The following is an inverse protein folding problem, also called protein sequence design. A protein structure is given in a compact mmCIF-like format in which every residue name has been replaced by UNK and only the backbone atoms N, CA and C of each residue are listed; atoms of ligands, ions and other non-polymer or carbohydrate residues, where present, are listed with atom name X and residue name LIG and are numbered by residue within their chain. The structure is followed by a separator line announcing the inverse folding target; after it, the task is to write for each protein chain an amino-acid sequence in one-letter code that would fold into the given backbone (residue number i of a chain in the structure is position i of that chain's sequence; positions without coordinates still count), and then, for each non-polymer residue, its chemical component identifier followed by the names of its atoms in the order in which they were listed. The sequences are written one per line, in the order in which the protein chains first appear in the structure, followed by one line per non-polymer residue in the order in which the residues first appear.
data_IF_118936834378
#
_entry.id   IF_118936834378
#
_cell.length_a   1.000
_cell.length_b   1.000
_cell.length_c   1.000
_cell.angle_alpha   90.00
_cell.angle_beta   90.00
_cell.angle_gamma   90.00
#
_symmetry.space_group_name_H-M   'P 1'
#
loop_
_entity.id
_entity.type
_entity.pdbx_description
1 polymer ?
#
# COMPACT_ATOMS: atom_id res chain seq x y z
N UNK A 1 0.79 33.01 -5.99
CA UNK A 1 1.74 31.73 -5.12
C UNK A 1 1.62 31.54 -4.18
N UNK A 2 0.05 31.58 -3.67
CA UNK A 2 0.14 31.55 -2.12
C UNK A 2 0.07 29.72 -1.52
N UNK A 3 0.20 28.84 -2.95
CA UNK A 3 -0.12 27.05 -2.49
C UNK A 3 1.22 26.64 -2.37
N UNK A 4 2.57 27.04 -3.07
CA UNK A 4 3.39 27.07 -3.02
C UNK A 4 4.44 27.64 -1.63
N UNK A 5 3.88 28.78 -1.20
CA UNK A 5 4.35 29.05 0.32
C UNK A 5 3.81 28.17 1.16
N UNK A 6 2.38 28.14 1.37
CA UNK A 6 1.61 27.39 2.32
C UNK A 6 2.42 25.90 2.11
N UNK A 7 2.91 25.20 1.23
CA UNK A 7 3.40 23.85 1.12
C UNK A 7 4.78 24.07 2.00
N UNK A 8 5.47 24.68 1.08
CA UNK A 8 6.70 25.30 2.08
C UNK A 8 7.09 25.31 3.82
N UNK A 9 5.95 26.43 3.89
CA UNK A 9 5.53 26.43 5.50
C UNK A 9 4.74 25.31 6.02
N UNK A 10 4.38 24.19 5.79
CA UNK A 10 3.57 22.77 6.14
C UNK A 10 4.85 22.00 6.54
N UNK A 11 6.24 21.87 5.43
CA UNK A 11 7.52 21.41 5.14
C UNK A 11 7.90 21.76 6.45
N UNK A 12 8.24 23.07 7.01
CA UNK A 12 8.68 23.76 7.90
C UNK A 12 8.21 23.42 9.05
N UNK A 13 7.08 23.18 9.37
CA UNK A 13 6.18 22.74 10.78
C UNK A 13 6.40 21.31 11.02
N UNK A 14 6.73 20.72 9.85
CA UNK A 14 6.26 19.30 9.88
C UNK A 14 7.90 18.77 10.35
N UNK A 15 8.92 19.63 9.79
CA UNK A 15 10.37 19.30 10.58
C UNK A 15 10.29 19.77 11.69
N UNK A 16 9.75 20.58 12.08
CA UNK A 16 9.89 21.57 13.15
C UNK A 16 11.33 22.80 12.97
N UNK A 17 11.13 23.27 11.59
CA UNK A 17 11.84 24.19 10.91
C UNK A 17 11.63 25.86 11.62
N UNK A 18 10.23 25.79 12.14
CA UNK A 18 9.65 27.30 11.78
C UNK A 18 10.54 28.03 12.89
N UNK A 19 10.95 28.83 12.77
CA UNK A 19 11.38 30.31 13.54
C UNK A 19 12.86 30.14 13.57
N UNK A 20 13.79 28.53 12.80
CA UNK A 20 14.96 28.50 13.07
C UNK A 20 15.59 28.90 11.39
N UNK A 21 16.93 29.51 11.77
CA UNK A 21 17.10 29.64 10.64
C UNK A 21 17.63 28.84 9.66
N UNK A 22 17.18 27.71 9.71
CA UNK A 22 17.00 26.86 8.31
C UNK A 22 15.37 26.58 8.17
N UNK A 23 14.67 27.49 8.54
CA UNK A 23 13.42 27.50 7.79
C UNK A 23 13.02 27.90 6.09
N UNK A 24 12.46 27.68 5.33
CA UNK A 24 11.96 28.18 3.94
C UNK A 24 11.47 29.26 4.35
N UNK A 25 10.70 29.57 4.95
CA UNK A 25 9.20 30.20 5.10
C UNK A 25 9.27 31.27 6.27
N UNK A 26 9.62 30.82 7.21
CA UNK A 26 9.21 31.30 8.63
C UNK A 26 10.83 31.50 9.34
N UNK A 27 11.54 32.24 8.80
CA UNK A 27 12.92 32.25 9.05
C UNK A 27 13.38 33.08 10.40
N UNK A 28 14.18 32.59 11.70
CA UNK A 28 14.36 33.12 12.97
C UNK A 28 15.60 32.94 13.34
N UNK A 29 15.79 33.16 14.50
CA UNK A 29 17.29 32.83 15.31
C UNK A 29 17.24 32.08 15.76
N UNK A 30 16.15 31.10 15.58
CA UNK A 30 17.15 29.37 16.33
C UNK A 30 17.46 28.50 15.25
N UNK A 31 18.45 28.17 16.29
CA UNK A 31 19.82 27.62 15.88
C UNK A 31 19.60 26.12 14.96
N UNK A 32 19.98 25.96 14.09
CA UNK A 32 19.81 24.86 13.15
C UNK A 32 19.75 23.62 14.03
N UNK A 33 20.86 23.09 15.02
CA UNK A 33 20.76 22.04 15.95
C UNK A 33 19.48 22.17 16.80
N UNK A 34 18.75 22.98 16.34
CA UNK A 34 17.24 22.22 17.37
C UNK A 34 16.27 22.37 16.50
N UNK A 35 16.60 21.91 15.08
CA UNK A 35 15.53 20.96 14.01
C UNK A 35 15.99 19.30 14.87
N UNK A 36 14.74 18.56 15.16
CA UNK A 36 15.13 17.44 15.78
C UNK A 36 15.40 16.48 14.50
N UNK A 37 16.28 15.51 14.87
CA UNK A 37 16.78 14.50 13.98
C UNK A 37 15.64 13.87 13.25
N UNK A 38 16.08 13.15 12.08
CA UNK A 38 15.28 12.05 11.01
C UNK A 38 14.54 11.20 12.24
N UNK A 39 13.64 10.89 12.35
CA UNK A 39 13.30 9.29 12.71
C UNK A 39 13.79 8.39 12.16
N UNK A 40 14.33 7.50 12.85
CA UNK A 40 14.66 6.19 12.82
C UNK A 40 13.64 5.41 11.86
N UNK A 41 14.44 4.84 10.47
CA UNK A 41 13.40 4.18 9.44
C UNK A 41 13.27 3.04 9.88
N UNK A 42 11.66 2.18 10.24
CA UNK A 42 11.39 0.85 10.70
C UNK A 42 12.17 -0.40 9.77
N UNK A 43 13.02 -1.01 10.78
CA UNK A 43 13.50 -1.87 10.16
C UNK A 43 12.68 -2.90 9.70
N UNK A 44 12.44 -3.75 8.22
CA UNK A 44 11.97 -4.83 8.29
C UNK A 44 13.04 -6.16 9.16
N UNK A 45 12.32 -7.39 8.80
CA UNK A 45 12.70 -8.51 9.43
C UNK A 45 13.30 -8.85 8.34
N UNK A 46 14.63 -9.89 8.90
CA UNK A 46 15.58 -10.14 7.51
C UNK A 46 14.61 -11.39 6.86
N UNK A 47 14.47 -10.96 5.50
CA UNK A 47 13.85 -12.42 4.66
C UNK A 47 14.14 -13.14 4.92
N UNK A 48 13.36 -13.98 4.90
CA UNK A 48 13.42 -15.47 5.27
C UNK A 48 14.02 -16.24 4.25
N UNK A 49 14.70 -17.51 4.06
CA UNK A 49 14.86 -18.42 2.76
C UNK A 49 13.65 -18.92 2.19
N UNK A 50 13.29 -18.44 0.92
CA UNK A 50 12.34 -19.19 0.09
C UNK A 50 12.15 -20.91 0.11
N UNK A 51 10.97 -21.31 0.85
CA UNK A 51 10.67 -22.58 1.30
C UNK A 51 10.62 -23.42 -0.04
N UNK A 52 11.11 -24.60 0.57
CA UNK A 52 10.71 -25.61 -0.57
C UNK A 52 9.36 -25.80 -1.28
N UNK A 53 8.88 -25.75 -2.51
CA UNK A 53 7.35 -25.56 -3.55
C UNK A 53 6.73 -26.88 -2.82
N UNK A 54 5.25 -26.82 -2.83
CA UNK A 54 4.74 -27.57 -2.41
C UNK A 54 4.79 -29.18 -3.49
N UNK A 55 4.81 -30.24 -2.86
CA UNK A 55 4.30 -31.33 -3.80
C UNK A 55 2.89 -31.40 -3.92
N UNK A 56 2.83 -32.64 -4.72
CA UNK A 56 1.55 -32.26 -5.75
C UNK A 56 0.29 -32.60 -4.09
N UNK A 57 0.77 -33.47 -3.41
CA UNK A 57 0.58 -34.71 -2.06
C UNK A 57 -0.24 -33.59 -1.41
N UNK A 58 0.86 -32.51 -1.30
CA UNK A 58 0.60 -31.50 -0.06
C UNK A 58 -0.58 -30.65 -0.61
N UNK A 59 -0.33 -29.98 -1.81
CA UNK A 59 -1.46 -29.29 -2.89
C UNK A 59 -2.73 -29.59 -2.50
N UNK A 60 -2.89 -30.84 -3.00
CA UNK A 60 -4.29 -31.65 -3.00
C UNK A 60 -5.10 -31.66 -1.52
N UNK A 61 -3.91 -32.52 -0.81
CA UNK A 61 -4.41 -32.25 0.92
C UNK A 61 -5.01 -31.08 1.45
N UNK A 62 -4.29 -29.91 1.06
CA UNK A 62 -3.98 -28.85 1.53
C UNK A 62 -5.36 -27.92 1.12
N UNK A 63 -5.48 -27.83 -0.18
CA UNK A 63 -6.77 -27.47 -0.69
C UNK A 63 -8.29 -28.12 -0.75
N UNK A 64 -8.06 -29.48 -0.16
CA UNK A 64 -9.53 -30.47 0.42
C UNK A 64 -9.30 -29.85 2.30
N UNK A 65 -8.66 -29.23 2.37
CA UNK A 65 -8.39 -29.14 4.00
C UNK A 65 -8.82 -27.95 4.16
N UNK A 66 -8.92 -26.87 3.30
CA UNK A 66 -9.21 -25.74 3.24
C UNK A 66 -10.85 -25.69 3.17
N UNK A 67 -11.39 -26.38 1.82
CA UNK A 67 -12.62 -26.77 1.31
C UNK A 67 -13.53 -27.09 2.52
N UNK A 68 -12.92 -27.95 3.08
CA UNK A 68 -14.38 -29.05 3.91
C UNK A 68 -13.95 -29.06 5.67
N UNK A 69 -12.07 -28.38 6.14
CA UNK A 69 -12.27 -28.97 7.66
C UNK A 69 -12.02 -27.52 8.40
N UNK A 70 -11.50 -26.69 7.39
CA UNK A 70 -10.72 -25.52 8.52
C UNK A 70 -11.97 -24.64 8.96
N UNK A 71 -11.55 -23.99 9.96
CA UNK A 71 -13.14 -23.26 10.42
C UNK A 71 -13.22 -21.75 9.36
N UNK A 72 -14.19 -21.48 8.95
CA UNK A 72 -14.37 -20.11 8.43
C UNK A 72 -15.88 -20.21 8.69
N UNK A 73 -16.48 -19.95 9.91
CA UNK A 73 -17.46 -19.62 10.05
C UNK A 73 -18.62 -17.92 9.97
N UNK A 74 -17.20 -17.41 10.10
CA UNK A 74 -17.38 -16.20 10.25
C UNK A 74 -17.70 -15.64 8.04
N UNK A 75 -17.86 -16.80 7.52
CA UNK A 75 -17.68 -16.75 5.79
C UNK A 75 -18.75 -16.75 5.04
N UNK A 76 -19.11 -15.54 4.60
CA UNK A 76 -20.92 -15.25 3.48
C UNK A 76 -20.59 -15.97 2.47
N UNK A 77 -19.79 -16.04 1.82
CA UNK A 77 -19.86 -17.55 0.46
C UNK A 77 -19.62 -18.84 0.96
N UNK A 78 -21.06 -19.51 -0.18
CA UNK A 78 -20.67 -20.96 0.18
C UNK A 78 -19.69 -21.57 0.10
N UNK A 79 -19.29 -22.90 0.78
CA UNK A 79 -18.09 -23.22 0.21
C UNK A 79 -17.70 -23.78 -1.35
N UNK A 80 -18.88 -24.15 -2.00
CA UNK A 80 -18.64 -24.59 -3.31
C UNK A 80 -17.98 -23.10 -4.32
N UNK A 81 -18.66 -22.10 -3.60
CA UNK A 81 -17.96 -21.00 -4.71
C UNK A 81 -16.88 -20.19 -4.18
N UNK A 82 -15.97 -20.67 -2.97
CA UNK A 82 -14.75 -20.31 -2.48
C UNK A 82 -13.50 -20.80 -3.20
N UNK A 83 -12.91 -19.83 -3.49
CA UNK A 83 -11.28 -20.19 -3.91
C UNK A 83 -10.41 -20.39 -2.68
N UNK A 84 -9.91 -21.71 -3.13
CA UNK A 84 -8.30 -21.95 -1.72
C UNK A 84 -7.67 -21.71 -2.58
N UNK A 85 -6.47 -20.92 -2.30
CA UNK A 85 -5.13 -20.73 -2.80
C UNK A 85 -4.38 -21.56 -1.73
N UNK A 86 -3.32 -22.13 -1.77
CA UNK A 86 -2.18 -23.02 -1.04
C UNK A 86 -1.03 -21.86 -1.92
N UNK A 87 -0.08 -21.98 -1.24
CA UNK A 87 1.06 -21.46 -0.86
C UNK A 87 2.05 -22.23 -0.30
N UNK A 88 3.60 -22.38 0.16
CA UNK A 88 4.45 -22.46 0.75
C UNK A 88 4.50 -21.59 1.60
N UNK A 89 4.69 -21.34 2.90
CA UNK A 89 5.20 -20.16 3.93
C UNK A 89 6.55 -20.58 4.53
N UNK A 90 6.89 -21.88 4.86
CA UNK A 90 8.04 -22.41 5.50
C UNK A 90 8.07 -23.53 4.95
N UNK A 91 9.19 -24.10 5.04
CA UNK A 91 9.45 -25.57 5.04
C UNK A 91 8.92 -26.07 5.92
N UNK A 92 7.66 -25.65 6.71
CA UNK A 92 6.86 -26.66 7.73
C UNK A 92 5.35 -26.27 7.47
N UNK A 93 5.40 -25.20 6.40
CA UNK A 93 4.00 -24.17 6.46
C UNK A 93 3.22 -24.30 5.67
N UNK A 94 1.91 -24.38 4.92
CA UNK A 94 1.84 -23.36 4.13
C UNK A 94 0.80 -22.26 4.68
N UNK A 95 0.59 -21.28 3.86
CA UNK A 95 -0.17 -20.09 3.67
C UNK A 95 -1.81 -20.71 2.87
N UNK A 96 -2.81 -20.98 3.48
CA UNK A 96 -4.17 -20.79 2.69
C UNK A 96 -4.68 -19.61 2.37
N UNK A 97 -4.87 -18.84 1.52
CA UNK A 97 -6.52 -17.73 1.61
C UNK A 97 -7.13 -18.30 0.79
N UNK A 98 -8.47 -18.00 1.70
CA UNK A 98 -10.14 -18.92 0.92
C UNK A 98 -10.67 -17.34 1.12
N UNK A 99 -10.91 -16.76 0.15
CA UNK A 99 -12.02 -16.45 -0.64
C UNK A 99 -13.53 -16.75 0.11
N UNK A 100 -14.20 -15.55 0.68
CA UNK A 100 -14.60 -15.29 1.82
C UNK A 100 -16.24 -14.41 1.58
N UNK A 101 -15.68 -13.14 1.17
CA UNK A 101 -16.54 -12.14 0.90
C UNK A 101 -16.14 -11.88 -1.05
N UNK A 102 -17.13 -11.28 -1.64
CA UNK A 102 -16.93 -10.89 -3.26
C UNK A 102 -18.30 -9.73 -3.22
N UNK A 103 -17.35 -8.54 -3.56
CA UNK A 103 -17.76 -7.93 -4.43
C UNK A 103 -17.74 -7.61 -5.81
N UNK A 104 -17.76 -6.19 -6.28
CA UNK A 104 -17.83 -6.10 -7.98
C UNK A 104 -16.11 -5.57 -8.44
N UNK A 105 -15.46 -5.36 -7.35
CA UNK A 105 -13.98 -4.82 -7.37
C UNK A 105 -12.96 -5.43 -6.66
N UNK A 106 -13.45 -6.16 -5.39
CA UNK A 106 -12.71 -6.97 -4.08
C UNK A 106 -13.46 -8.15 -3.55
N UNK A 107 -12.50 -8.77 -3.33
CA UNK A 107 -12.73 -10.04 -2.85
C UNK A 107 -11.74 -10.11 -1.18
N UNK A 108 -12.50 -10.78 -0.02
CA UNK A 108 -12.66 -10.75 1.03
C UNK A 108 -11.88 -11.76 1.08
N UNK A 109 -10.60 -12.16 1.66
CA UNK A 109 -9.82 -13.43 1.82
C UNK A 109 -9.74 -13.95 3.42
N UNK A 110 -9.95 -15.11 3.99
CA UNK A 110 -9.62 -15.56 5.12
C UNK A 110 -8.17 -15.78 4.46
N UNK A 111 -7.11 -15.73 5.71
CA UNK A 111 -5.74 -16.48 6.19
C UNK A 111 -6.05 -17.61 7.22
N UNK A 112 -5.15 -18.18 6.63
CA UNK A 112 -4.45 -19.80 7.53
C UNK A 112 -2.95 -20.20 7.75
N UNK A 113 -2.40 -20.32 8.45
CA UNK A 113 -1.18 -20.85 8.59
C UNK A 113 -1.54 -22.27 8.74
N UNK A 114 -1.09 -23.31 8.29
CA UNK A 114 -1.38 -24.88 8.10
C UNK A 114 0.07 -25.65 7.66
N UNK A 115 0.03 -26.93 9.14
CA UNK A 115 0.94 -27.55 8.56
C UNK A 115 0.93 -28.20 7.01
N UNK A 116 2.46 -28.59 6.69
CA UNK A 116 2.12 -29.18 5.14
C UNK A 116 1.51 -30.59 5.15
N UNK A 117 1.37 -31.14 6.29
CA UNK A 117 1.21 -32.81 6.22
C UNK A 117 0.21 -32.80 7.80
N UNK A 118 -0.71 -33.79 7.23
CA UNK A 118 -1.54 -34.77 8.18
C UNK A 118 -0.77 -35.24 9.59
N UNK A 119 -1.44 -34.90 11.18
CA UNK A 119 -2.87 -33.85 11.26
C UNK A 119 -2.76 -32.67 10.70
N UNK A 120 -3.79 -31.95 10.11
CA UNK A 120 -3.40 -30.52 9.91
C UNK A 120 -3.66 -29.55 11.04
N UNK A 121 -2.96 -28.41 10.92
CA UNK A 121 -3.14 -27.99 11.94
C UNK A 121 -3.16 -26.42 11.77
N UNK A 122 -4.66 -25.76 11.64
CA UNK A 122 -4.37 -24.57 11.18
C UNK A 122 -4.51 -23.25 12.31
N UNK A 123 -4.12 -22.09 12.52
CA UNK A 123 -4.22 -21.30 13.00
C UNK A 123 -4.31 -19.55 11.78
N UNK A 124 -5.61 -19.32 12.20
CA UNK A 124 -5.80 -18.20 11.49
C UNK A 124 -4.73 -16.90 11.76
N UNK A 125 -5.14 -15.99 10.20
CA UNK A 125 -4.01 -14.90 10.47
C UNK A 125 -4.80 -13.81 10.50
N UNK A 126 -4.39 -12.71 11.27
CA UNK A 126 -5.13 -11.24 11.35
C UNK A 126 -3.90 -10.16 10.56
N UNK A 127 -4.04 -9.39 9.97
CA UNK A 127 -3.57 -8.37 10.08
C UNK A 127 -3.65 -7.13 11.08
N UNK A 128 -2.44 -6.78 12.00
CA UNK A 128 -2.74 -5.14 12.82
C UNK A 128 -1.69 -4.59 12.19
N UNK A 129 -2.71 -3.05 11.57
CA UNK A 129 -1.66 -2.09 11.18
C UNK A 129 -0.86 -1.38 12.66
N UNK A 130 0.60 -0.57 13.05
CA UNK A 130 1.34 -0.18 13.95
C UNK A 130 0.71 0.80 14.16
N UNK A 131 -0.23 1.54 13.23
CA UNK A 131 -1.31 2.22 13.84
C UNK A 131 -2.56 2.40 13.53
N UNK A 132 -3.11 3.56 13.76
CA UNK A 132 -4.62 3.48 13.95
C UNK A 132 -4.62 4.49 12.61
N UNK A 133 -5.31 4.04 10.57
CA UNK A 133 -5.20 4.98 9.91
C UNK A 133 -6.66 6.58 10.49
N UNK A 134 -6.19 7.73 10.34
CA UNK A 134 -7.37 8.36 10.62
C UNK A 134 -8.71 8.45 9.86
N UNK A 135 -8.96 7.43 8.99
CA UNK A 135 -9.98 7.10 8.01
C UNK A 135 -10.82 6.13 8.96
N UNK A 136 -10.03 5.46 9.93
CA UNK A 136 -10.54 3.95 10.73
C UNK A 136 -10.67 4.44 12.09
N UNK A 137 -11.67 3.45 12.86
CA UNK A 137 -11.39 3.62 14.19
C UNK A 137 -10.88 2.19 15.07
N UNK A 138 -10.31 1.28 14.35
CA UNK A 138 -9.22 0.25 14.57
C UNK A 138 -8.53 0.75 13.68
N UNK A 139 -7.39 -0.60 13.98
CA UNK A 139 -5.89 -1.20 13.06
C UNK A 139 -5.89 -2.03 12.36
N UNK A 140 -6.77 -3.14 12.87
CA UNK A 140 -7.05 -3.94 11.73
C UNK A 140 -7.17 -4.05 10.40
N UNK A 141 -6.16 -5.14 9.52
CA UNK A 141 -6.28 -4.89 8.01
C UNK A 141 -7.22 -6.03 7.49
N UNK A 142 -8.38 -5.74 7.14
CA UNK A 142 -8.96 -7.20 6.40
C UNK A 142 -8.11 -7.10 4.94
N UNK A 143 -7.86 -8.58 4.91
CA UNK A 143 -7.31 -9.18 3.63
C UNK A 143 -8.11 -9.19 1.86
N UNK A 144 -7.80 -7.90 1.45
CA UNK A 144 -9.17 -7.99 0.39
C UNK A 144 -7.69 -7.67 -0.97
N UNK A 145 -8.24 -8.75 -1.85
CA UNK A 145 -7.55 -8.71 -3.16
C UNK A 145 -6.34 -9.27 -3.03
N UNK A 146 -5.90 -10.53 -1.83
CA UNK A 146 -4.92 -10.78 -1.25
C UNK A 146 -3.96 -11.68 -2.07
N UNK A 147 -2.50 -11.33 -2.42
CA UNK A 147 -2.42 -12.82 -3.04
C UNK A 147 -0.70 -12.29 -2.26
N UNK A 148 -0.24 -14.24 -2.55
CA UNK A 148 0.40 -13.97 -1.74
C UNK A 148 2.25 -14.67 -2.90
N UNK A 149 3.41 -14.05 -2.85
CA UNK A 149 4.92 -14.35 -2.96
C UNK A 149 5.53 -15.50 -2.37
N UNK A 150 5.45 -16.66 -2.72
CA UNK A 150 6.10 -17.00 -1.85
C UNK A 150 7.50 -17.00 -1.56
N UNK A 151 7.75 -16.55 -3.33
CA UNK A 151 9.60 -16.48 -3.42
C UNK A 151 10.47 -15.55 -2.18
N UNK A 152 9.76 -14.47 -2.00
CA UNK A 152 9.84 -12.96 -1.19
C UNK A 152 9.25 -13.27 -0.09
N UNK A 153 8.35 -14.20 0.57
CA UNK A 153 8.01 -14.17 1.77
C UNK A 153 7.07 -13.16 1.53
N UNK A 154 6.49 -12.87 0.90
CA UNK A 154 5.42 -10.92 0.94
C UNK A 154 4.06 -11.38 0.41
N UNK A 155 3.33 -11.02 1.25
CA UNK A 155 1.52 -10.77 1.26
C UNK A 155 1.33 -9.50 0.91
N UNK A 156 0.62 -8.99 -0.03
CA UNK A 156 -0.04 -8.20 -0.79
C UNK A 156 -1.64 -8.14 -0.49
N UNK A 157 -1.98 -6.56 -0.31
CA UNK A 157 -3.53 -7.08 -0.10
C UNK A 157 -3.60 -5.43 -1.08
N UNK A 158 -5.24 -4.73 -1.82
CA UNK A 158 -5.47 -3.93 -1.85
C UNK A 158 -7.02 -3.65 -2.04
N UNK A 159 -7.19 -2.84 -1.13
CA UNK A 159 -8.68 -2.56 -0.92
C UNK A 159 -8.58 -1.42 -2.07
N UNK A 160 -9.50 -1.76 -3.36
CA UNK A 160 -10.13 -1.05 -4.01
C UNK A 160 -11.23 0.12 -4.14
N UNK A 161 -11.31 1.25 -3.89
CA UNK A 161 -12.00 2.18 -4.44
C UNK A 161 -12.30 2.68 -5.27
N UNK A 162 -13.38 2.78 -5.66
CA UNK A 162 -14.37 3.37 -6.96
C UNK A 162 -14.72 4.90 -7.34
N UNK A 163 -14.02 5.56 -8.17
CA UNK A 163 -14.36 7.11 -8.59
C UNK A 163 -13.41 7.25 -9.83
N UNK A 164 -13.21 8.63 -9.80
CA UNK A 164 -12.41 8.68 -10.91
C UNK A 164 -10.49 8.86 -10.68
N UNK A 165 -10.08 8.21 -11.45
CA UNK A 165 -8.91 7.92 -11.32
C UNK A 165 -8.79 6.31 -10.57
N UNK A 166 -9.85 5.70 -9.82
CA UNK A 166 -9.94 5.01 -8.80
C UNK A 166 -8.83 5.60 -7.48
N UNK A 167 -9.05 4.65 -6.24
CA UNK A 167 -8.65 4.70 -5.61
C UNK A 167 -8.47 3.74 -4.49
N UNK A 168 -7.47 3.96 -2.95
CA UNK A 168 -7.61 2.76 -2.18
C UNK A 168 -6.46 2.62 -1.08
N UNK A 169 -6.10 1.68 -0.89
CA UNK A 169 -5.27 0.96 0.53
C UNK A 169 -4.61 -0.23 -0.13
N UNK A 170 -3.06 0.11 -0.43
CA UNK A 170 -2.89 -1.13 -1.01
C UNK A 170 -1.50 -1.08 0.60
N UNK A 171 -1.22 -2.43 0.67
CA UNK A 171 -0.35 -2.84 2.01
C UNK A 171 0.69 -4.23 1.13
N UNK A 172 2.07 -4.18 2.22
CA UNK A 172 2.59 -5.30 1.98
C UNK A 172 3.14 -5.82 2.75
N UNK A 173 3.02 -7.54 3.16
CA UNK A 173 3.68 -7.55 4.47
C UNK A 173 4.89 -8.89 3.94
N UNK A 174 5.68 -8.52 4.92
CA UNK A 174 6.42 -9.59 5.08
C UNK A 174 6.48 -10.47 6.05
N UNK A 175 6.38 -12.14 5.59
CA UNK A 175 6.34 -13.45 6.62
C UNK A 175 7.97 -13.07 7.56
N UNK A 176 7.80 -12.69 9.14
CA UNK A 176 9.17 -12.96 9.98
C UNK A 176 9.44 -14.32 10.18
N UNK A 177 8.61 -15.44 10.00
CA UNK A 177 8.59 -16.87 10.66
C UNK A 177 7.49 -17.06 11.69
N UNK A 178 7.18 -16.02 11.80
CA UNK A 178 6.35 -15.80 12.78
C UNK A 178 4.59 -15.06 12.48
N UNK A 179 4.89 -14.24 12.21
CA UNK A 179 4.16 -13.07 11.27
C UNK A 179 4.01 -12.53 10.72
N UNK A 180 3.41 -11.84 9.89
CA UNK A 180 3.08 -11.03 8.95
C UNK A 180 3.42 -9.46 9.66
N UNK A 181 4.82 -8.76 9.29
CA UNK A 181 5.29 -7.37 9.44
C UNK A 181 4.60 -7.05 8.56
N UNK A 182 3.97 -5.31 8.95
CA UNK A 182 4.17 -4.41 7.70
C UNK A 182 5.02 -3.60 6.93
N UNK A 183 5.50 -4.25 5.67
CA UNK A 183 6.47 -3.63 4.63
C UNK A 183 6.40 -2.74 4.63
N UNK A 184 5.29 -2.26 3.67
CA UNK A 184 4.54 -1.24 2.95
C UNK A 184 3.08 -1.03 3.34
N UNK A 185 2.39 0.35 3.60
CA UNK A 185 1.28 0.91 3.14
C UNK A 185 1.15 2.27 2.54
N UNK A 186 0.27 2.22 1.48
CA UNK A 186 -0.20 3.32 1.27
C UNK A 186 -1.48 3.72 0.65
N UNK A 187 -2.03 4.62 1.15
CA UNK A 187 -3.39 5.16 1.04
C UNK A 187 -3.62 6.24 0.32
N UNK A 188 -4.94 5.87 -1.02
CA UNK A 188 -5.41 6.87 -1.48
C UNK A 188 -6.66 7.09 -0.81
N UNK A 189 -7.32 8.16 -0.43
CA UNK A 189 -8.30 8.54 0.14
C UNK A 189 -9.30 9.02 -0.92
N UNK A 190 -9.30 8.96 -1.74
CA UNK A 190 -10.28 10.45 -2.58
C UNK A 190 -10.15 9.91 -3.84
N UNK A 191 -11.14 9.21 -4.58
CA UNK A 191 -10.78 8.55 -5.93
C UNK A 191 -11.04 10.45 -6.80
N UNK A 192 -10.06 11.63 -7.36
CA UNK A 192 -10.37 11.98 -7.62
C UNK A 192 -9.25 12.18 -9.16
N UNK A 193 -8.71 11.44 -9.52
CA UNK A 193 -7.66 11.59 -10.66
C UNK A 193 -6.57 12.27 -10.40
N UNK A 194 -6.10 12.71 -9.56
CA UNK A 194 -4.96 13.69 -9.07
C UNK A 194 -3.81 13.07 -9.71
N UNK A 195 -3.20 12.05 -9.88
CA UNK A 195 -2.49 11.29 -10.66
C UNK A 195 -2.57 10.63 -11.89
N UNK A 196 -3.90 11.29 -12.46
CA UNK A 196 -3.86 11.17 -13.64
C UNK A 196 -3.33 12.64 -15.01
N UNK A 197 -2.58 11.90 -15.79
CA UNK A 197 -2.06 12.72 -16.63
C UNK A 197 -2.99 12.94 -17.56
N UNK A 198 -4.03 13.91 -17.84
CA UNK A 198 -5.61 14.07 -18.33
C UNK A 198 -4.73 14.88 -19.91
N UNK A 199 -4.34 13.95 -20.68
CA UNK A 199 -3.99 14.99 -22.15
C UNK A 199 -4.76 15.08 -23.00
N UNK A 200 -5.69 15.89 -22.57
CA UNK A 200 -7.01 16.81 -23.08
C UNK A 200 -6.61 16.87 -24.68
N UNK A 201 -6.68 15.73 -25.18
CA UNK A 201 -6.70 15.77 -26.71
C UNK A 201 -8.53 16.56 -27.06
N UNK A 202 -8.75 17.46 -27.93
CA UNK A 202 -10.12 17.35 -28.26
C UNK A 202 -10.98 16.60 -28.53
N UNK A 203 -12.38 16.77 -28.32
CA UNK A 203 -13.58 15.24 -28.52
C UNK A 203 -13.48 15.79 -30.15
N UNK A 204 -13.50 14.40 -31.01
CA UNK A 204 -13.59 14.21 -32.59
C UNK A 204 -15.48 14.31 -32.54
N UNK A 205 -14.90 15.77 -33.02
CA UNK A 205 -16.81 16.09 -33.03
C UNK A 205 -16.77 16.82 -34.51
N UNK A 206 -17.01 16.90 -35.52
CA UNK A 206 -17.56 18.03 -36.92
C UNK A 206 -16.88 19.55 -36.81
N UNK A 207 -16.30 19.19 -37.81
CA UNK A 207 -15.89 20.87 -39.12
C UNK A 207 -16.75 22.39 -38.61
N UNK A 208 -16.30 23.38 -37.88
CA UNK A 208 -16.25 24.19 -38.07
C UNK A 208 -15.38 25.68 -37.71
N UNK A 209 -15.00 26.14 -39.11
CA UNK A 209 -13.38 27.58 -38.49
C UNK A 209 -13.83 28.25 -37.61
N UNK A 210 -12.77 29.47 -37.86
CA UNK A 210 -12.72 29.56 -36.31
C UNK A 210 -13.27 31.00 -36.08
N UNK A 211 -13.44 31.73 -34.78
CA UNK A 211 -12.86 32.44 -34.09
C UNK A 211 -11.91 33.02 -33.23
N UNK A 212 -10.69 33.46 -33.42
CA UNK A 212 -9.62 33.73 -32.93
C UNK A 212 -10.12 35.11 -31.64
N UNK A 213 -9.91 35.99 -30.72
CA UNK A 213 -8.58 35.70 -30.45
C UNK A 213 -8.55 35.15 -28.71
N UNK A 214 -7.19 35.02 -28.15
CA UNK A 214 -5.62 35.60 -27.73
C UNK A 214 -5.48 34.85 -26.91
N UNK A 215 -4.29 34.48 -27.00
CA UNK A 215 -3.11 34.17 -25.53
C UNK A 215 -3.54 32.97 -25.22
N UNK A 216 -2.98 31.85 -25.45
CA UNK A 216 -1.84 30.75 -24.42
C UNK A 216 -0.37 30.79 -25.61
N UNK A 217 -0.07 31.45 -24.61
CA UNK A 217 1.64 31.11 -25.00
C UNK A 217 2.84 30.08 -23.52
N UNK A 218 2.82 28.93 -24.05
CA UNK A 218 3.09 27.83 -23.38
C UNK A 218 3.89 27.62 -22.37
N UNK A 219 4.24 26.77 -21.57
CA UNK A 219 5.08 25.52 -21.34
C UNK A 219 4.40 24.11 -21.28
N UNK A 220 4.63 23.17 -21.95
CA UNK A 220 5.14 21.54 -21.60
C UNK A 220 6.17 21.87 -20.33
N UNK A 221 6.05 21.15 -19.09
CA UNK A 221 6.76 20.42 -18.52
C UNK A 221 5.81 19.32 -17.63
N UNK A 222 5.66 18.01 -18.29
CA UNK A 222 5.42 17.27 -17.58
C UNK A 222 6.48 16.72 -15.90
N UNK A 223 5.98 17.74 -14.92
CA UNK A 223 6.59 17.61 -13.84
C UNK A 223 5.04 16.08 -13.76
N UNK A 224 5.92 14.46 -13.86
CA UNK A 224 5.72 13.35 -12.58
C UNK A 224 6.33 14.28 -11.11
N UNK A 225 5.47 14.61 -10.50
CA UNK A 225 6.02 15.61 -9.13
C UNK A 225 5.65 14.26 -8.39
N UNK A 226 6.55 13.81 -7.56
CA UNK A 226 6.64 13.20 -6.49
C UNK A 226 5.70 13.72 -5.63
N UNK A 227 4.92 13.25 -4.95
CA UNK A 227 4.03 13.47 -3.66
C UNK A 227 4.67 13.23 -2.27
N UNK A 228 4.98 13.89 -1.53
CA UNK A 228 5.41 13.61 -0.28
C UNK A 228 4.30 13.49 0.65
N UNK A 229 3.79 12.37 0.47
CA UNK A 229 2.53 12.72 1.79
C UNK A 229 3.30 12.56 3.19
N UNK A 230 3.31 13.93 4.02
CA UNK A 230 3.53 14.11 5.47
C UNK A 230 2.36 13.82 5.95
N UNK A 231 1.81 12.63 6.36
CA UNK A 231 0.77 12.55 8.01
C UNK A 231 1.82 12.44 8.98
N UNK A 232 1.42 13.43 9.81
CA UNK A 232 1.88 12.89 10.68
C UNK A 232 0.46 11.99 11.69
N UNK A 233 1.43 10.57 11.66
CA UNK A 233 0.51 9.67 12.67
C UNK A 233 1.31 9.54 13.88
N UNK A 234 0.20 9.69 15.43
CA UNK A 234 0.56 9.92 16.54
C UNK A 234 1.65 8.89 16.83
N UNK A 235 2.65 8.81 17.34
CA UNK A 235 3.65 7.81 17.33
C UNK A 235 4.59 6.82 16.51
N UNK A 236 4.27 7.66 14.85
CA UNK A 236 5.24 7.16 13.87
C UNK A 236 6.15 8.31 13.52
N UNK A 237 7.33 8.22 13.17
CA UNK A 237 8.05 8.86 12.33
C UNK A 237 7.72 9.21 11.13
N UNK A 238 8.11 10.77 10.83
CA UNK A 238 7.24 11.33 9.35
C UNK A 238 7.99 10.80 8.54
N UNK A 239 7.81 10.03 7.87
CA UNK A 239 8.52 9.46 6.26
C UNK A 239 7.90 9.90 5.40
N UNK A 240 8.35 10.79 4.42
CA UNK A 240 7.81 10.85 2.96
C UNK A 240 8.47 9.38 2.19
N UNK A 241 7.22 8.97 1.65
CA UNK A 241 7.03 8.03 0.94
C UNK A 241 7.15 8.98 -0.74
N UNK A 242 7.50 8.20 -1.52
CA UNK A 242 7.45 8.50 -2.90
C UNK A 242 6.48 7.11 -3.55
N UNK A 243 4.83 7.98 -4.02
CA UNK A 243 4.29 6.89 -4.72
C UNK A 243 5.02 6.21 -6.04
N UNK A 244 5.45 5.25 -6.28
CA UNK A 244 6.39 5.09 -8.04
C UNK A 244 5.18 4.03 -8.38
N UNK A 245 4.68 4.65 -9.32
CA UNK A 245 4.11 3.58 -10.36
C UNK A 245 4.99 2.59 -10.81
N UNK A 246 4.71 1.15 -10.22
CA UNK A 246 4.54 -0.28 -10.88
C UNK A 246 3.56 -0.84 -11.81
N UNK A 247 3.85 -1.22 -12.61
CA UNK A 247 2.82 -2.14 -13.39
C UNK A 247 3.13 -3.61 -13.06
N UNK A 248 2.15 -4.24 -12.77
CA UNK A 248 1.86 -5.14 -12.37
C UNK A 248 1.22 -5.95 -13.16
N UNK A 249 1.04 -7.46 -13.53
CA UNK A 249 0.17 -8.22 -13.80
C UNK A 249 -1.37 -7.53 -13.32
N UNK A 250 -2.29 -6.98 -13.96
CA UNK A 250 -3.78 -7.39 -13.42
C UNK A 250 -4.10 -5.51 -13.08
N UNK A 251 -3.07 -4.85 -13.10
CA UNK A 251 -3.66 -3.52 -12.71
C UNK A 251 -2.06 -2.56 -12.53
N UNK A 252 -2.30 -1.31 -11.99
CA UNK A 252 -1.09 -0.33 -11.59
C UNK A 252 -1.50 -0.53 -10.02
N UNK A 253 -0.24 -0.41 -9.77
CA UNK A 253 -0.28 -0.70 -8.27
C UNK A 253 0.95 0.82 -7.76
N UNK A 254 0.59 1.41 -6.78
CA UNK A 254 0.78 2.35 -6.15
C UNK A 254 2.06 1.91 -4.74
N UNK A 255 3.56 1.82 -5.42
CA UNK A 255 4.89 1.36 -4.59
C UNK A 255 5.25 2.86 -3.79
N UNK A 256 5.27 2.45 -2.69
CA UNK A 256 6.05 3.47 -1.44
C UNK A 256 7.17 3.05 -1.49
N UNK A 257 8.33 4.18 -1.88
CA UNK A 257 9.61 3.58 -1.80
C UNK A 257 9.65 5.00 -0.71
N UNK A 258 10.56 4.38 0.19
CA UNK A 258 11.84 5.20 1.42
C UNK A 258 12.39 5.42 0.68
N UNK A 259 12.66 6.97 0.36
CA UNK A 259 14.12 7.23 0.11
C UNK A 259 14.78 8.45 1.68
N UNK A 260 15.44 7.82 1.85
CA UNK A 260 16.36 8.75 2.76
C UNK A 260 17.00 10.13 1.98
N UNK A 261 16.60 11.09 2.00
CA UNK A 261 16.96 12.46 1.36
C UNK A 261 17.77 12.79 2.45
N UNK A 262 19.09 12.14 2.39
CA UNK A 262 20.59 13.05 2.64
C UNK A 262 20.80 13.88 1.62
N UNK A 263 20.19 15.25 1.72
CA UNK A 263 20.83 16.50 0.50
C UNK A 263 21.67 16.81 1.55
N UNK A 264 23.27 16.46 0.99
CA UNK A 264 24.34 17.34 1.36
C UNK A 264 24.33 19.12 0.93
N UNK A 265 24.14 19.64 1.58
CA UNK A 265 25.20 20.84 1.19
C UNK A 265 25.36 21.30 2.37
#
# INVERSE_FOLDING_TARGET
MRGMKAALLLMDDVQGRVNGASAWVKRGDRVQRDVPPPPSIPQLPAALPAPAPLTQQETTGLIDYGTWRVNTDNCSLDPLRREVSVAPLTDSKALLLISCETGAYNVIDLAFEVTRSQPYVSRGITLNLPFTPPSRTDNQLELVNAEFDASNGLLYTFSKGRGLGDCGVATRWQFDGNAFVLAEYAEEKTCDAWHSSVMTGPPSGSLSRPRHPSHCRGVGCGCSSPVTYLSKLPGMPILAAFLQHERFRGGFAVTARYISLSCYN
#
